data_IF_893710915806
#
_entry.id   IF_893710915806
#
_cell.length_a   1.000
_cell.length_b   1.000
_cell.length_c   1.000
_cell.angle_alpha   90.00
_cell.angle_beta   90.00
_cell.angle_gamma   90.00
#
_symmetry.space_group_name_H-M   'P 1'
#
loop_
_entity.id
_entity.type
_entity.pdbx_description
1 polymer ?
#
# COMPACT_ATOMS: atom_id res chain seq x y z
N UNK A 1 44.39 -11.91 4.73
CA UNK A 1 43.88 -10.37 5.06
C UNK A 1 43.16 -10.76 3.33
N UNK A 2 44.17 -10.23 2.56
CA UNK A 2 44.01 -10.01 1.21
C UNK A 2 42.81 -10.82 0.63
N UNK A 3 42.66 -11.63 1.00
CA UNK A 3 41.61 -13.03 0.84
C UNK A 3 40.09 -12.23 0.93
N UNK A 4 40.06 -11.96 2.42
CA UNK A 4 38.97 -11.19 3.07
C UNK A 4 38.76 -10.07 2.23
N UNK A 5 39.30 -8.86 1.75
CA UNK A 5 39.42 -7.67 1.57
C UNK A 5 38.49 -8.61 -0.02
N UNK A 6 39.26 -8.69 -0.91
CA UNK A 6 38.79 -9.66 -1.72
C UNK A 6 37.10 -9.80 -2.01
N UNK A 7 37.04 -10.58 -1.07
CA UNK A 7 35.50 -10.67 -0.82
C UNK A 7 34.42 -9.75 -0.13
N UNK A 8 35.51 -8.52 0.18
CA UNK A 8 34.33 -8.15 0.56
C UNK A 8 34.20 -7.16 -0.50
N UNK A 9 34.90 -6.81 -1.16
CA UNK A 9 34.61 -5.99 -2.49
C UNK A 9 33.80 -6.43 -3.68
N UNK A 10 34.08 -7.47 -3.71
CA UNK A 10 33.16 -8.25 -4.47
C UNK A 10 31.90 -8.16 -3.82
N UNK A 11 31.61 -8.16 -2.79
CA UNK A 11 30.41 -8.10 -1.94
C UNK A 11 29.70 -6.34 -2.32
N UNK A 12 30.60 -5.72 -1.87
CA UNK A 12 30.37 -4.37 -2.23
C UNK A 12 29.98 -4.23 -4.08
N UNK A 13 30.72 -4.76 -4.83
CA UNK A 13 30.36 -4.20 -6.06
C UNK A 13 28.68 -5.40 -6.58
N UNK A 14 28.68 -6.25 -5.77
CA UNK A 14 27.13 -6.99 -6.09
C UNK A 14 26.31 -6.22 -5.49
N UNK A 15 26.62 -5.59 -4.53
CA UNK A 15 25.88 -4.39 -3.79
C UNK A 15 25.04 -3.29 -4.56
N UNK A 16 26.30 -2.70 -5.46
CA UNK A 16 26.06 -1.11 -6.08
C UNK A 16 25.31 -2.13 -7.48
N UNK A 17 25.65 -3.13 -7.73
CA UNK A 17 24.97 -3.50 -9.20
C UNK A 17 23.54 -4.06 -8.80
N UNK A 18 23.19 -4.65 -7.23
CA UNK A 18 21.70 -5.02 -7.40
C UNK A 18 20.64 -3.71 -7.62
N UNK A 19 21.69 -2.50 -6.30
CA UNK A 19 21.48 -1.19 -6.54
C UNK A 19 20.44 -0.06 -7.44
N UNK A 20 21.91 -0.60 -8.15
CA UNK A 20 21.63 -0.07 -10.28
C UNK A 20 20.53 -0.48 -10.47
N UNK A 21 19.90 -1.72 -10.38
CA UNK A 21 18.93 -2.64 -10.89
C UNK A 21 17.67 -2.36 -10.07
N UNK A 22 17.69 -2.03 -8.66
CA UNK A 22 16.69 -1.73 -8.02
C UNK A 22 16.20 0.30 -8.40
N UNK A 23 17.32 0.67 -8.87
CA UNK A 23 16.95 2.51 -9.49
C UNK A 23 16.41 2.17 -11.06
N UNK A 24 16.67 1.43 -11.98
CA UNK A 24 16.51 1.39 -12.96
C UNK A 24 14.86 0.89 -12.98
N UNK A 25 14.41 -0.16 -12.20
CA UNK A 25 13.24 -0.71 -12.15
C UNK A 25 11.91 0.65 -11.32
N UNK A 26 12.68 1.45 -10.46
CA UNK A 26 11.66 2.41 -10.17
C UNK A 26 11.89 4.05 -11.13
N UNK A 27 13.06 3.92 -12.02
CA UNK A 27 13.26 5.15 -12.70
C UNK A 27 12.83 5.33 -14.31
N UNK A 28 12.94 4.16 -15.01
CA UNK A 28 13.22 3.69 -16.03
C UNK A 28 11.42 2.89 -16.70
N UNK A 29 10.48 3.90 -17.23
CA UNK A 29 9.34 3.31 -17.48
C UNK A 29 9.28 1.96 -18.33
N UNK A 30 9.15 1.03 -18.05
CA UNK A 30 9.02 0.20 -19.23
C UNK A 30 7.58 0.20 -20.18
N UNK A 31 8.27 0.13 -21.15
CA UNK A 31 7.16 0.67 -22.77
C UNK A 31 6.51 -0.82 -23.12
N UNK A 32 6.87 -2.19 -22.55
CA UNK A 32 6.37 -3.30 -22.68
C UNK A 32 5.33 -4.03 -21.86
N UNK A 33 4.23 -3.94 -22.45
CA UNK A 33 2.77 -4.06 -21.47
C UNK A 33 3.12 -5.49 -20.53
N UNK A 34 3.79 -6.13 -20.84
CA UNK A 34 3.85 -7.44 -19.56
C UNK A 34 5.14 -6.78 -18.49
N UNK A 35 6.12 -5.92 -19.52
CA UNK A 35 6.90 -5.44 -17.90
C UNK A 35 6.56 -4.27 -16.90
N UNK A 36 5.30 -3.52 -17.25
CA UNK A 36 4.84 -2.52 -16.78
C UNK A 36 3.99 -2.94 -15.84
N UNK A 37 3.29 -3.91 -16.11
CA UNK A 37 2.71 -4.83 -14.92
C UNK A 37 3.48 -5.24 -13.93
N UNK A 38 4.82 -5.87 -14.10
CA UNK A 38 5.71 -6.35 -13.01
C UNK A 38 6.48 -5.05 -12.96
N UNK A 39 6.57 -3.91 -13.12
CA UNK A 39 7.22 -2.39 -12.51
C UNK A 39 6.67 -1.60 -11.57
N UNK A 40 5.17 -2.02 -11.86
CA UNK A 40 3.79 -1.41 -11.21
C UNK A 40 4.19 -2.41 -9.70
N UNK A 41 3.73 -3.60 -10.11
CA UNK A 41 4.12 -4.42 -9.05
C UNK A 41 5.06 -4.56 -7.48
N UNK A 42 6.47 -4.54 -8.10
CA UNK A 42 7.46 -3.83 -7.90
C UNK A 42 7.67 -3.13 -7.15
N UNK A 43 7.44 -1.34 -7.54
CA UNK A 43 6.89 -0.53 -6.71
C UNK A 43 6.29 -0.51 -5.78
N UNK A 44 5.18 -0.87 -6.19
CA UNK A 44 4.23 -1.11 -4.52
C UNK A 44 4.54 -2.05 -3.63
N UNK A 45 5.44 -3.13 -4.02
CA UNK A 45 6.10 -4.21 -3.04
C UNK A 45 6.95 -3.76 -2.17
N UNK A 46 7.89 -3.01 -3.22
CA UNK A 46 9.43 -2.48 -2.41
C UNK A 46 8.71 -1.12 -1.73
N UNK A 47 7.46 -0.06 -2.03
CA UNK A 47 6.74 0.37 -0.53
C UNK A 47 5.97 0.25 0.45
N UNK A 48 5.60 -0.81 0.07
CA UNK A 48 5.42 -1.89 1.64
C UNK A 48 6.11 -2.13 2.39
N UNK A 49 7.22 -2.91 1.87
CA UNK A 49 8.06 -3.59 2.28
C UNK A 49 9.04 -2.45 3.25
N UNK A 50 9.55 -1.20 2.58
CA UNK A 50 10.14 0.06 3.25
C UNK A 50 9.39 0.57 4.28
N UNK A 51 8.29 0.99 4.32
CA UNK A 51 7.00 1.19 5.17
C UNK A 51 6.95 -0.27 6.32
N UNK A 52 6.78 -1.17 6.19
CA UNK A 52 7.40 -2.28 7.23
C UNK A 52 8.28 -1.71 8.23
N UNK A 53 9.67 -1.79 7.41
CA UNK A 53 10.83 -1.37 7.94
C UNK A 53 11.18 -0.30 8.73
N UNK A 54 10.68 1.14 8.12
CA UNK A 54 10.70 2.13 9.02
C UNK A 54 9.60 2.24 9.90
N UNK A 55 9.17 1.03 10.30
CA UNK A 55 8.13 1.21 11.80
C UNK A 55 7.02 2.04 11.68
N UNK A 56 6.62 2.53 10.39
CA UNK A 56 5.70 3.75 10.78
C UNK A 56 5.73 4.15 8.85
N UNK A 57 5.13 3.80 8.15
CA UNK A 57 4.54 4.50 7.40
C UNK A 57 2.64 4.67 7.90
N UNK A 58 2.59 6.19 8.49
CA UNK A 58 1.74 6.63 8.56
C UNK A 58 0.16 5.66 8.14
N UNK A 59 0.10 5.05 9.01
CA UNK A 59 -1.22 3.98 9.04
C UNK A 59 -1.98 5.45 10.20
N UNK A 60 -2.60 6.63 9.91
CA UNK A 60 -2.83 7.22 11.12
C UNK A 60 -3.40 6.09 12.06
N UNK A 61 -2.70 6.12 13.79
CA UNK A 61 -3.08 5.31 14.17
C UNK A 61 -4.56 5.20 14.44
N UNK A 62 -5.39 4.21 15.06
CA UNK A 62 -6.78 4.25 15.07
C UNK A 62 -6.86 5.29 16.28
N UNK A 63 -6.68 5.89 16.79
CA UNK A 63 -6.72 7.15 17.59
C UNK A 63 -6.70 8.06 17.07
N UNK A 64 -5.40 8.38 15.99
CA UNK A 64 -5.39 9.79 15.09
C UNK A 64 -6.39 9.55 14.12
N UNK A 65 -7.13 8.38 13.44
CA UNK A 65 -8.27 8.52 12.77
C UNK A 65 -9.41 8.82 13.20
N UNK A 66 -9.99 8.49 14.72
CA UNK A 66 -11.02 8.69 15.28
C UNK A 66 -10.69 10.49 15.76
N UNK A 67 -9.79 10.86 16.42
CA UNK A 67 -9.85 12.23 16.26
C UNK A 67 -10.25 13.06 15.03
N UNK A 68 -9.23 12.57 13.79
CA UNK A 68 -9.73 13.07 12.63
C UNK A 68 -11.22 12.84 12.22
N UNK A 69 -11.54 12.02 12.61
CA UNK A 69 -13.00 11.62 12.07
C UNK A 69 -14.02 12.84 13.11
N UNK A 70 -13.26 13.13 14.38
CA UNK A 70 -14.17 13.51 15.40
C UNK A 70 -13.93 15.43 14.97
N UNK A 71 -12.88 15.68 13.87
CA UNK A 71 -12.69 16.58 13.62
C UNK A 71 -13.03 17.40 12.40
N UNK A 72 -13.56 16.32 11.96
CA UNK A 72 -13.98 16.40 10.15
C UNK A 72 -15.73 16.21 10.33
N UNK A 73 -15.96 16.36 11.31
CA UNK A 73 -17.35 16.20 11.82
C UNK A 73 -18.19 15.18 10.71
N UNK A 74 -17.86 13.81 10.97
CA UNK A 74 -18.49 12.46 10.37
C UNK A 74 -19.25 12.42 11.44
N UNK A 75 -20.65 12.56 11.61
CA UNK A 75 -21.53 11.83 12.24
C UNK A 75 -22.76 11.10 11.88
N UNK A 76 -21.86 10.11 11.41
CA UNK A 76 -22.52 8.89 11.21
C UNK A 76 -21.59 8.00 12.12
N UNK A 77 -22.21 7.93 13.20
CA UNK A 77 -22.31 7.09 14.37
C UNK A 77 -22.42 5.82 13.52
N UNK A 78 -21.61 4.40 13.90
CA UNK A 78 -22.28 3.15 13.37
C UNK A 78 -22.59 2.32 14.36
N UNK A 79 -23.96 2.55 13.33
CA UNK A 79 -25.30 2.25 14.02
C UNK A 79 -24.90 0.39 14.86
N UNK A 80 -25.09 0.21 16.08
CA UNK A 80 -24.69 -0.98 16.95
C UNK A 80 -25.62 -1.71 16.65
N UNK A 81 -25.14 -2.65 15.79
CA UNK A 81 -25.86 -3.20 15.04
C UNK A 81 -26.12 -4.38 13.37
N UNK A 82 -25.52 -3.39 13.04
CA UNK A 82 -25.27 -3.60 11.84
C UNK A 82 -24.16 -4.55 11.36
N UNK A 83 -23.65 -6.01 10.90
CA UNK A 83 -22.61 -6.37 10.07
C UNK A 83 -22.45 -5.37 8.93
N UNK A 84 -21.07 -5.02 8.89
CA UNK A 84 -20.63 -4.55 7.18
C UNK A 84 -21.22 -5.59 6.16
N UNK A 85 -21.68 -4.67 5.30
CA UNK A 85 -22.50 -5.85 3.96
C UNK A 85 -21.53 -5.23 2.43
N UNK A 86 -20.75 -4.56 2.64
CA UNK A 86 -20.28 -3.53 1.23
C UNK A 86 -18.73 -4.05 1.68
N UNK A 87 -17.65 -4.28 0.45
CA UNK A 87 -16.18 -4.01 0.65
C UNK A 87 -16.39 -3.82 -0.27
N UNK A 88 -15.18 -2.27 -0.47
CA UNK A 88 -14.64 -1.64 -1.37
C UNK A 88 -13.35 -1.12 -1.11
N UNK A 89 -12.62 -0.73 -2.43
CA UNK A 89 -10.88 -0.09 -2.22
C UNK A 89 -11.55 1.21 -2.79
N UNK A 90 -10.57 1.67 -1.93
CA UNK A 90 -10.41 3.30 -1.99
C UNK A 90 -9.29 3.60 -3.13
N UNK A 91 -8.91 4.79 -3.06
CA UNK A 91 -7.96 5.65 -3.85
C UNK A 91 -6.53 5.25 -3.55
N UNK A 92 -6.69 4.57 -2.39
CA UNK A 92 -4.75 4.62 -1.78
C UNK A 92 -4.72 2.57 -2.16
N UNK A 93 -5.80 1.90 -2.57
CA UNK A 93 -5.73 0.83 -2.87
C UNK A 93 -5.85 -0.35 -1.01
N UNK A 94 -6.74 0.56 -0.37
CA UNK A 94 -6.69 0.09 1.51
C UNK A 94 -8.57 -0.51 0.61
N UNK A 95 -8.46 -1.57 1.70
CA UNK A 95 -9.90 -2.35 1.91
C UNK A 95 -10.75 -1.09 2.95
N UNK A 96 -11.95 -1.41 2.59
CA UNK A 96 -12.82 -0.33 3.27
C UNK A 96 -14.34 -1.05 3.43
N UNK A 97 -15.00 -1.39 5.07
CA UNK A 97 -15.86 -1.87 4.93
C UNK A 97 -17.03 -0.50 5.00
N UNK A 98 -18.66 -1.08 4.72
CA UNK A 98 -19.68 -0.50 4.55
C UNK A 98 -20.60 -0.83 5.47
N UNK A 99 -22.08 -0.39 5.83
CA UNK A 99 -22.88 -0.81 6.40
C UNK A 99 -23.87 -0.94 4.76
N UNK A 100 -23.87 -0.19 4.10
CA UNK A 100 -25.05 -0.49 3.09
C UNK A 100 -24.07 0.30 1.60
N UNK A 101 -24.73 0.25 0.69
CA UNK A 101 -24.07 1.06 -0.94
C UNK A 101 -24.04 1.95 -1.08
N UNK A 102 -25.34 3.01 0.14
CA UNK A 102 -25.53 4.63 -0.01
C UNK A 102 -24.09 5.14 1.09
N UNK A 103 -23.56 4.21 1.91
CA UNK A 103 -22.29 4.98 2.62
C UNK A 103 -20.97 4.90 2.20
N UNK A 104 -21.33 4.12 1.14
CA UNK A 104 -19.73 3.79 0.18
C UNK A 104 -19.75 5.32 -0.75
N UNK A 105 -18.99 5.77 -0.30
CA UNK A 105 -18.47 7.20 -1.28
C UNK A 105 -18.97 6.67 -3.19
N UNK A 106 -19.41 7.44 -3.81
CA UNK A 106 -20.05 7.62 -4.99
C UNK A 106 -18.86 6.98 -6.04
N UNK A 107 -17.70 7.52 -6.20
CA UNK A 107 -16.82 7.68 -7.08
C UNK A 107 -16.10 5.53 -6.76
N UNK A 108 -16.36 5.14 -4.87
CA UNK A 108 -16.09 3.64 -5.24
C UNK A 108 -17.51 2.40 -5.22
N UNK A 109 -18.26 3.27 -5.37
CA UNK A 109 -19.72 2.65 -5.56
C UNK A 109 -19.76 1.53 -6.46
N UNK A 110 -19.23 1.40 -8.00
CA UNK A 110 -19.06 0.79 -8.77
C UNK A 110 -18.51 -0.21 -8.83
N UNK A 111 -16.94 -0.23 -7.56
CA UNK A 111 -16.16 -1.48 -7.47
C UNK A 111 -16.51 -2.33 -6.27
N UNK A 112 -17.77 -1.70 -5.57
CA UNK A 112 -18.02 -1.66 -4.03
C UNK A 112 -18.73 -3.46 -4.08
N UNK A 113 -18.54 -4.63 -3.63
CA UNK A 113 -18.57 -6.05 -3.35
C UNK A 113 -19.38 -6.25 -2.56
N UNK A 114 -20.74 -6.89 -2.39
CA UNK A 114 -21.50 -7.24 -1.66
C UNK A 114 -20.56 -8.41 -0.58
N UNK A 115 -20.87 -8.50 0.82
CA UNK A 115 -20.02 -9.39 1.31
C UNK A 115 -21.33 -11.07 1.76
N UNK A 116 -21.04 -11.95 1.60
CA UNK A 116 -21.99 -12.78 1.63
C UNK A 116 -21.70 -13.21 2.83
N UNK A 117 -23.01 -13.52 3.82
CA UNK A 117 -22.91 -13.82 5.36
C UNK A 117 -22.64 -15.57 5.25
#
# INVERSE_FOLDING_TARGET
MIKLVRWLVWLLVSLIVLSLLDQALIRVPMQVPVLTQFQEFYIDFRGRLLGLVDGGSETPSIDKMIDRSKEMGRTDKPSPGAAPRYLYVDDSGALQFADSLEAVPPQFRKDAQPMEQ
#
